data_IF_741529323045
#
_entry.id   IF_741529323045
#
_cell.length_a   1.000
_cell.length_b   1.000
_cell.length_c   1.000
_cell.angle_alpha   90.00
_cell.angle_beta   90.00
_cell.angle_gamma   90.00
#
_symmetry.space_group_name_H-M   'P 1'
#
loop_
_entity.id
_entity.type
_entity.pdbx_description
1 polymer ?
#
# COMPACT_ATOMS: atom_id res chain seq x y z
N UNK A 1 3.60 -9.01 16.02
CA UNK A 1 2.68 -8.31 15.12
C UNK A 1 2.76 -6.50 15.10
N UNK A 2 3.68 -6.32 13.84
CA UNK A 2 4.18 -4.89 14.04
C UNK A 2 3.95 -4.13 13.04
N UNK A 3 2.89 -4.59 11.76
CA UNK A 3 2.72 -3.54 10.57
C UNK A 3 1.78 -2.77 11.40
N UNK A 4 1.47 -1.54 10.17
CA UNK A 4 0.54 -0.51 10.56
C UNK A 4 -0.48 -1.07 9.94
N UNK A 5 -1.69 -1.31 10.85
CA UNK A 5 -3.19 -1.98 10.14
C UNK A 5 -3.99 -0.78 9.25
N UNK A 6 -4.13 -0.90 8.00
CA UNK A 6 -5.45 -0.19 7.56
C UNK A 6 -6.38 -0.62 7.13
N UNK A 7 -7.40 -0.26 6.96
CA UNK A 7 -9.04 -0.73 6.22
C UNK A 7 -8.61 -1.49 4.94
N UNK A 8 -9.11 -2.82 5.11
CA UNK A 8 -9.08 -3.34 3.12
C UNK A 8 -9.39 -2.58 2.32
N UNK A 9 -10.59 -1.87 2.65
CA UNK A 9 -11.10 -1.21 1.70
C UNK A 9 -10.22 0.23 1.42
N UNK A 10 -8.96 0.47 1.55
CA UNK A 10 -8.30 1.81 1.41
C UNK A 10 -7.08 1.19 0.52
N UNK A 11 -7.08 0.10 0.52
CA UNK A 11 -5.71 -0.60 -0.50
C UNK A 11 -6.59 -1.04 -1.49
N UNK A 12 -5.83 -0.41 -2.90
CA UNK A 12 -6.57 -0.57 -3.83
C UNK A 12 -5.50 -0.98 -5.27
N UNK A 13 -5.56 -1.63 -6.31
CA UNK A 13 -4.56 -1.57 -7.40
C UNK A 13 -5.55 -0.41 -8.31
N UNK A 14 -4.70 0.86 -8.92
CA UNK A 14 -4.31 1.66 -9.87
C UNK A 14 -4.59 0.98 -11.45
N UNK A 15 -5.20 1.68 -12.56
CA UNK A 15 -5.14 0.62 -13.94
C UNK A 15 -3.85 0.80 -14.54
N UNK A 16 -3.00 1.05 -13.73
CA UNK A 16 -1.80 0.73 -14.18
C UNK A 16 -0.88 -0.26 -13.57
N UNK A 17 -1.28 -0.84 -12.47
CA UNK A 17 -1.15 -1.75 -12.10
C UNK A 17 -0.52 -1.41 -10.56
N UNK A 18 -0.33 -0.64 -9.91
CA UNK A 18 0.57 0.11 -8.96
C UNK A 18 -0.64 -0.34 -8.05
N UNK A 19 0.07 -0.59 -6.69
CA UNK A 19 -1.16 -1.32 -5.39
C UNK A 19 -0.70 -0.12 -4.49
N UNK A 20 -1.80 0.60 -4.03
CA UNK A 20 -1.57 2.16 -3.36
C UNK A 20 -2.78 1.57 -2.02
N UNK A 21 -2.70 2.89 -1.16
CA UNK A 21 -3.31 2.86 0.01
C UNK A 21 -3.60 4.49 -0.46
N UNK A 22 -5.26 4.58 -0.18
CA UNK A 22 -5.98 6.00 -0.45
C UNK A 22 -6.44 6.10 1.28
N UNK A 23 -5.46 7.79 1.62
CA UNK A 23 -5.77 8.20 2.81
C UNK A 23 -6.92 8.76 3.40
N UNK A 24 -7.33 9.40 2.08
CA UNK A 24 -8.53 10.53 1.88
C UNK A 24 -8.33 11.39 0.86
N UNK A 25 -8.89 12.20 0.99
CA UNK A 25 -8.92 13.34 -0.03
C UNK A 25 -8.16 13.55 -1.52
N UNK A 26 -7.93 11.87 -1.81
CA UNK A 26 -6.99 11.49 -3.16
C UNK A 26 -5.91 11.47 -3.23
N UNK A 27 -5.45 11.39 -1.10
CA UNK A 27 -3.92 11.08 -1.02
C UNK A 27 -3.59 9.68 -1.34
N UNK A 28 -3.40 9.64 -2.12
CA UNK A 28 -2.21 7.77 -2.96
C UNK A 28 -1.02 7.42 -1.63
N UNK A 29 -0.66 6.90 -1.41
CA UNK A 29 0.66 5.61 -1.39
C UNK A 29 0.62 5.41 -1.44
N UNK A 30 2.09 4.79 -2.95
CA UNK A 30 2.66 3.22 -3.35
C UNK A 30 3.11 2.49 -1.92
N UNK A 31 2.03 1.45 -2.02
CA UNK A 31 2.54 0.61 -1.29
C UNK A 31 4.51 -0.02 -1.40
N UNK A 32 4.59 0.17 -2.29
CA UNK A 32 5.66 -0.92 -3.05
C UNK A 32 7.15 0.00 -2.63
N UNK A 33 6.84 1.02 -2.82
CA UNK A 33 8.07 2.17 -2.71
C UNK A 33 7.99 3.43 -1.58
N UNK A 34 6.71 3.31 -0.95
CA UNK A 34 6.30 4.25 0.02
C UNK A 34 6.05 5.84 -0.48
N UNK A 35 6.10 6.02 -1.75
CA UNK A 35 6.03 7.23 -2.28
C UNK A 35 4.41 7.98 -2.62
N UNK A 36 4.26 9.12 -2.14
CA UNK A 36 2.97 9.59 -2.26
C UNK A 36 2.85 9.26 -3.52
N UNK A 37 1.69 9.44 -4.46
CA UNK A 37 1.26 9.52 -5.73
C UNK A 37 0.03 11.09 -5.92
N UNK A 38 0.31 11.66 -6.88
CA UNK A 38 -1.42 12.55 -7.21
C UNK A 38 -2.44 11.82 -7.16
N UNK A 39 -3.67 11.79 -6.92
CA UNK A 39 -4.44 11.38 -7.45
C UNK A 39 -4.07 10.55 -8.64
N UNK A 40 -4.84 8.85 -8.78
CA UNK A 40 -4.97 8.32 -9.92
C UNK A 40 -6.21 7.70 -10.22
N UNK A 41 -6.75 7.03 -11.85
CA UNK A 41 -7.73 5.97 -12.14
C UNK A 41 -7.81 5.10 -11.11
N UNK A 42 -8.78 4.79 -10.59
CA UNK A 42 -8.66 3.65 -9.74
C UNK A 42 -9.51 2.27 -10.58
N UNK A 43 -8.73 1.56 -10.66
CA UNK A 43 -9.11 0.09 -10.59
C UNK A 43 -9.33 -0.57 -9.90
N UNK A 44 -9.61 -1.41 -9.06
CA UNK A 44 -10.06 -2.16 -8.46
C UNK A 44 -9.73 -2.97 -6.72
N UNK A 45 -10.37 -2.94 -5.94
CA UNK A 45 -9.88 -3.82 -4.51
C UNK A 45 -9.10 -5.01 -4.49
N UNK A 46 -8.06 -5.09 -3.86
CA UNK A 46 -7.31 -5.68 -4.11
C UNK A 46 -7.75 -7.96 -3.74
N UNK A 47 -7.82 -8.45 -4.40
CA UNK A 47 -8.36 -9.64 -4.49
C UNK A 47 -7.31 -10.44 -3.17
N UNK A 48 -7.88 -11.69 -3.00
CA UNK A 48 -6.90 -12.29 -1.43
C UNK A 48 -5.57 -13.21 -1.93
N UNK A 49 -5.30 -13.19 -3.71
CA UNK A 49 -4.05 -13.52 -4.19
C UNK A 49 -3.31 -12.42 -4.28
N UNK A 50 -3.87 -11.50 -4.68
CA UNK A 50 -3.10 -10.05 -4.71
C UNK A 50 -2.40 -10.12 -3.58
N UNK A 51 -3.17 -9.81 -2.58
CA UNK A 51 -2.92 -9.49 -0.95
C UNK A 51 -1.54 -11.00 -0.54
N UNK A 52 -2.01 -11.99 -0.96
CA UNK A 52 -1.09 -13.28 -0.44
C UNK A 52 0.19 -13.12 -1.49
N UNK A 53 0.14 -12.55 -2.70
CA UNK A 53 1.52 -11.76 -3.22
C UNK A 53 2.35 -10.76 -2.60
N UNK A 54 1.15 -9.75 -2.29
CA UNK A 54 2.17 -9.01 -1.28
C UNK A 54 2.61 -9.25 0.02
N UNK A 55 1.75 -10.11 0.45
CA UNK A 55 2.52 -10.79 1.71
C UNK A 55 3.88 -11.55 1.17
N UNK A 56 3.91 -12.81 0.65
CA UNK A 56 4.95 -13.34 -0.02
C UNK A 56 6.01 -12.44 -0.30
N UNK A 57 5.24 -11.34 -1.09
CA UNK A 57 6.99 -10.13 -1.76
C UNK A 57 7.30 -9.78 0.05
N UNK A 58 6.59 -9.68 0.30
CA UNK A 58 7.20 -8.57 2.02
C UNK A 58 6.68 -7.30 2.29
N UNK A 59 5.92 -6.93 1.23
CA UNK A 59 5.32 -5.66 1.19
C UNK A 59 4.33 -5.25 2.44
N UNK A 60 3.38 -6.32 2.64
CA UNK A 60 2.90 -6.68 3.55
C UNK A 60 3.33 -7.83 4.61
N UNK A 61 2.91 -7.45 5.96
CA UNK A 61 3.07 -8.78 7.03
C UNK A 61 1.95 -9.50 7.19
N UNK A 62 0.64 -9.23 6.62
CA UNK A 62 -0.72 -9.86 6.98
C UNK A 62 -1.86 -9.53 6.03
N UNK A 63 -2.66 -9.89 6.47
CA UNK A 63 -3.96 -9.24 5.85
C UNK A 63 -5.03 -10.45 6.21
N UNK A 64 -6.56 -9.99 6.69
CA UNK A 64 -7.57 -10.53 6.62
C UNK A 64 -8.89 -9.65 6.26
N UNK A 65 -10.04 -10.25 6.61
CA UNK A 65 -11.48 -10.06 6.29
C UNK A 65 -11.39 -8.48 5.64
N UNK A 66 -10.59 -8.03 6.65
CA UNK A 66 -11.02 -6.55 7.04
C UNK A 66 -10.14 -5.64 6.95
N UNK A 67 -8.93 -5.69 7.33
CA UNK A 67 -7.33 -5.54 7.67
C UNK A 67 -6.42 -5.71 6.54
N UNK A 68 -5.25 -4.52 6.11
CA UNK A 68 -4.44 -5.09 5.63
C UNK A 68 -3.43 -4.68 6.85
N UNK A 69 -2.09 -5.51 6.99
CA UNK A 69 -0.97 -4.87 7.67
C UNK A 69 0.28 -4.80 7.42
N UNK A 70 0.22 -3.27 6.74
CA UNK A 70 1.26 -2.85 5.88
C UNK A 70 2.63 -2.92 6.62
N UNK A 71 3.92 -3.71 5.97
CA UNK A 71 5.02 -3.38 6.66
C UNK A 71 5.86 -2.14 6.86
N UNK A 72 6.08 -1.70 7.89
CA UNK A 72 6.96 0.30 7.98
C UNK A 72 7.93 0.05 6.40
N UNK A 73 7.19 1.15 5.92
CA UNK A 73 7.85 0.98 4.55
C UNK A 73 9.57 1.89 5.30
N UNK A 74 10.36 1.62 4.17
CA UNK A 74 12.07 1.82 4.60
C UNK A 74 11.66 3.44 4.74
N UNK A 75 12.28 3.78 5.72
CA UNK A 75 12.52 5.17 6.28
C UNK A 75 13.08 5.79 4.96
N UNK A 76 12.49 7.18 4.18
CA UNK A 76 12.89 7.47 3.25
C UNK A 76 14.03 8.16 3.78
N UNK A 77 15.35 7.47 2.67
CA UNK A 77 16.97 7.97 2.55
C UNK A 77 16.68 9.52 2.51
N UNK A 78 16.85 10.11 3.94
CA UNK A 78 16.72 11.80 3.45
C UNK A 78 18.40 12.02 3.53
N UNK A 79 18.24 12.12 1.63
CA UNK A 79 19.64 13.02 1.01
C UNK A 79 19.36 14.09 1.45
N UNK A 80 20.46 14.76 2.75
CA UNK A 80 21.43 15.45 3.25
C UNK A 80 21.93 16.53 1.93
N UNK A 81 20.85 17.21 1.33
CA UNK A 81 21.80 18.14 0.27
C UNK A 81 22.26 18.77 1.25
N UNK A 82 23.81 18.90 0.62
CA UNK A 82 25.17 19.67 0.95
C UNK A 82 24.99 21.13 0.28
#
# INVERSE_FOLDING_TARGET
MTGTPVDREWVYALEDGRTVVEWGEGTLQDIMTGDFLPKGEFGHELLNHELENLRVAGYIEDFDSRKVYLRPLPERKRTMLD
#
